data_IF_205555323203
#
_entry.id   IF_205555323203
#
_cell.length_a   1.000
_cell.length_b   1.000
_cell.length_c   1.000
_cell.angle_alpha   90.00
_cell.angle_beta   90.00
_cell.angle_gamma   90.00
#
_symmetry.space_group_name_H-M   'P 1'
#
loop_
_entity.id
_entity.type
_entity.pdbx_description
1 polymer ?
#
# COMPACT_ATOMS: atom_id res chain seq x y z
N UNK A 1 13.85 -19.50 -8.94
CA UNK A 1 13.72 -18.63 -9.66
C UNK A 1 12.65 -17.38 -8.62
N UNK A 2 12.10 -17.53 -7.21
CA UNK A 2 11.15 -16.56 -6.88
C UNK A 2 10.75 -15.20 -7.44
N UNK A 3 10.38 -15.42 -8.47
CA UNK A 3 9.58 -14.23 -9.43
C UNK A 3 9.04 -13.83 -8.12
N UNK A 4 9.46 -12.40 -7.38
CA UNK A 4 8.83 -11.48 -6.37
C UNK A 4 7.17 -11.21 -6.70
N UNK A 5 6.08 -11.92 -6.46
CA UNK A 5 4.86 -11.58 -6.84
C UNK A 5 4.54 -10.08 -6.36
N UNK A 6 5.13 -9.00 -5.70
CA UNK A 6 5.44 -7.88 -5.64
C UNK A 6 5.28 -7.08 -6.49
N UNK A 7 4.42 -6.40 -7.13
CA UNK A 7 3.97 -5.75 -8.88
C UNK A 7 4.73 -3.86 -7.81
N UNK A 8 4.66 -3.58 -6.94
CA UNK A 8 5.19 -2.19 -6.50
C UNK A 8 5.71 -1.88 -5.17
N UNK A 9 6.63 -1.08 -4.75
CA UNK A 9 7.06 -1.11 -3.21
C UNK A 9 7.27 0.20 -3.33
N UNK A 10 7.11 0.63 -2.62
CA UNK A 10 7.80 2.26 -2.19
C UNK A 10 7.93 2.56 -0.47
N UNK A 11 8.66 3.17 0.18
CA UNK A 11 8.40 4.13 1.77
C UNK A 11 8.07 5.52 1.56
N UNK A 12 6.57 5.55 2.32
CA UNK A 12 5.97 6.84 2.31
C UNK A 12 6.20 7.64 4.14
N UNK A 13 7.07 8.96 3.91
CA UNK A 13 6.49 9.73 4.93
C UNK A 13 4.81 10.00 5.13
N UNK A 14 4.30 9.73 6.04
CA UNK A 14 3.06 10.54 6.56
C UNK A 14 3.00 11.38 6.88
N UNK A 15 2.17 12.38 5.79
CA UNK A 15 2.07 13.87 5.69
C UNK A 15 0.90 14.68 6.88
N UNK A 16 -0.14 13.33 7.00
CA UNK A 16 -1.11 13.84 7.73
C UNK A 16 -2.40 12.72 7.57
N UNK A 17 -3.01 12.45 8.89
CA UNK A 17 -4.08 12.03 9.15
C UNK A 17 -5.06 12.27 9.23
N UNK A 18 -6.11 12.15 8.25
CA UNK A 18 -7.78 12.69 8.47
C UNK A 18 -7.45 14.27 8.59
N UNK A 19 -6.80 14.63 7.50
CA UNK A 19 -6.62 16.12 6.86
C UNK A 19 -7.96 16.69 7.12
N UNK A 20 -9.10 16.42 6.99
CA UNK A 20 -10.36 17.01 6.80
C UNK A 20 -10.99 16.69 7.71
N UNK A 21 -10.52 16.78 8.68
CA UNK A 21 -11.02 15.85 9.91
C UNK A 21 -11.86 14.46 10.32
N UNK A 22 -11.61 14.06 11.76
CA UNK A 22 -12.06 12.67 11.54
C UNK A 22 -13.60 12.43 11.25
N UNK A 23 -13.88 11.32 10.48
CA UNK A 23 -15.01 11.21 9.19
C UNK A 23 -16.08 9.96 10.41
N UNK A 24 -14.58 8.97 11.03
CA UNK A 24 -15.11 7.60 10.90
C UNK A 24 -14.63 7.36 12.44
N UNK A 25 -14.88 6.78 13.21
CA UNK A 25 -14.16 6.42 14.62
C UNK A 25 -13.23 5.19 14.42
N UNK A 26 -13.65 4.55 13.90
CA UNK A 26 -12.73 3.21 13.09
C UNK A 26 -11.51 3.20 12.37
N UNK A 27 -11.93 4.24 11.25
CA UNK A 27 -11.29 4.27 10.08
C UNK A 27 -10.50 5.86 10.20
N UNK A 28 -9.30 5.95 9.66
CA UNK A 28 -8.38 6.79 9.61
C UNK A 28 -7.64 7.20 8.54
N UNK A 29 -8.05 7.74 7.42
CA UNK A 29 -7.01 8.46 6.26
C UNK A 29 -5.70 8.82 6.39
N UNK A 30 -5.25 7.98 6.20
CA UNK A 30 -3.22 8.30 6.21
C UNK A 30 -3.07 9.29 5.12
N UNK A 31 -2.44 10.22 4.87
CA UNK A 31 -1.90 10.63 3.59
C UNK A 31 -0.20 10.60 3.70
N UNK A 32 0.65 10.61 2.48
CA UNK A 32 1.57 10.31 2.93
C UNK A 32 2.67 10.53 1.16
N UNK A 33 3.56 10.48 1.10
CA UNK A 33 4.42 11.20 0.33
C UNK A 33 5.55 10.23 0.35
N UNK A 34 5.72 9.16 -1.19
CA UNK A 34 6.69 8.32 -1.49
C UNK A 34 7.96 9.16 -1.43
N UNK A 35 8.99 8.45 -1.38
CA UNK A 35 10.63 8.65 -0.82
C UNK A 35 10.97 8.56 -2.00
N UNK A 36 11.05 7.50 -2.58
CA UNK A 36 11.83 6.69 -3.48
C UNK A 36 11.35 7.35 -5.01
N UNK A 37 10.12 7.16 -5.24
CA UNK A 37 9.55 7.34 -6.52
C UNK A 37 8.46 8.59 -6.57
N UNK A 38 8.39 9.72 -5.66
CA UNK A 38 8.02 10.68 -5.23
C UNK A 38 6.53 10.46 -5.74
N UNK A 39 5.90 9.91 -5.38
CA UNK A 39 4.64 9.89 -5.51
C UNK A 39 3.76 10.02 -4.54
N UNK A 40 2.50 10.49 -4.55
CA UNK A 40 1.23 10.38 -3.29
C UNK A 40 0.53 9.22 -2.90
N UNK A 41 0.66 9.17 -1.55
CA UNK A 41 -0.25 8.22 -0.86
C UNK A 41 -1.72 8.67 -0.20
N UNK A 42 -2.79 8.02 -0.89
CA UNK A 42 -3.74 7.97 0.33
C UNK A 42 -4.88 6.44 0.84
N UNK A 43 -4.94 6.27 1.75
CA UNK A 43 -5.49 4.79 1.87
C UNK A 43 -6.06 4.90 3.55
N UNK A 44 -6.96 4.21 3.26
CA UNK A 44 -7.99 4.08 4.29
C UNK A 44 -7.60 2.67 5.26
N UNK A 45 -7.30 2.93 6.35
CA UNK A 45 -6.90 2.01 7.59
C UNK A 45 -7.84 2.09 8.62
N UNK A 46 -7.81 0.37 9.54
CA UNK A 46 -8.52 0.72 10.99
C UNK A 46 -7.40 0.62 11.87
N UNK A 47 -7.69 1.66 12.52
CA UNK A 47 -7.19 2.69 13.42
C UNK A 47 -6.42 1.96 14.56
N UNK A 48 -8.05 1.30 15.07
CA UNK A 48 -7.37 0.17 16.62
C UNK A 48 -6.33 -0.78 16.04
N UNK A 49 -6.01 -1.37 14.91
CA UNK A 49 -5.60 -2.42 14.11
C UNK A 49 -3.76 -2.10 14.15
N UNK A 50 -4.10 -0.98 13.11
CA UNK A 50 -2.77 0.02 12.97
C UNK A 50 -2.70 1.56 12.99
N UNK A 51 -2.14 1.90 14.30
CA UNK A 51 -1.47 3.12 14.60
C UNK A 51 -1.27 3.70 13.74
N UNK A 52 -1.21 5.00 13.33
CA UNK A 52 -0.14 6.04 12.17
C UNK A 52 -0.50 6.96 12.26
N UNK A 53 0.75 7.64 12.68
CA UNK A 53 0.81 9.13 13.55
C UNK A 53 1.58 10.15 12.07
N UNK A 54 1.13 11.31 12.31
CA UNK A 54 2.03 12.42 11.09
C UNK A 54 3.70 12.15 11.68
N UNK A 55 4.26 12.11 10.71
CA UNK A 55 5.50 11.76 10.53
C UNK A 55 6.45 10.43 10.31
N UNK A 56 5.48 9.43 10.72
CA UNK A 56 5.74 8.36 10.38
C UNK A 56 6.61 8.18 9.25
N UNK A 57 7.20 7.12 9.27
CA UNK A 57 7.45 6.16 8.00
C UNK A 57 7.26 4.81 7.72
N UNK A 58 6.49 4.84 6.66
CA UNK A 58 5.47 3.21 6.39
C UNK A 58 5.99 3.08 5.16
N UNK A 59 6.06 1.57 4.88
CA UNK A 59 6.40 1.04 3.55
C UNK A 59 5.59 0.36 3.37
N UNK A 60 4.98 0.62 1.86
CA UNK A 60 3.83 -0.51 1.64
C UNK A 60 4.56 -1.34 0.34
N UNK A 61 4.10 -2.60 0.45
CA UNK A 61 4.09 -3.36 -1.42
C UNK A 61 2.76 -3.47 -1.47
N UNK A 62 2.48 -3.86 -2.74
CA UNK A 62 1.33 -4.25 -3.39
C UNK A 62 1.61 -5.74 -4.08
N UNK A 63 1.02 -6.53 -3.81
CA UNK A 63 1.41 -8.10 -4.24
C UNK A 63 -0.04 -9.06 -4.89
N UNK A 64 0.70 -9.90 -5.99
CA UNK A 64 -0.69 -10.53 -6.70
C UNK A 64 -1.07 -11.15 -5.82
N UNK A 65 -2.75 -11.93 -5.44
CA UNK A 65 -3.32 -12.85 -4.90
C UNK A 65 -3.22 -13.69 -5.80
N UNK A 66 -3.20 -13.79 -7.29
CA UNK A 66 -3.37 -14.86 -8.18
C UNK A 66 -1.97 -14.51 -9.35
N UNK A 67 -1.91 -16.52 -9.58
CA UNK A 67 -0.94 -16.63 -10.50
C UNK A 67 -2.07 -16.14 -11.98
N UNK A 68 -1.15 -16.50 -13.04
CA UNK A 68 -1.69 -15.64 -14.03
C UNK A 68 -2.63 -17.17 -14.68
N UNK A 69 -2.73 -18.22 -14.07
CA UNK A 69 -3.64 -19.63 -14.00
C UNK A 69 -5.03 -19.40 -13.07
N UNK A 70 -5.22 -17.95 -12.71
CA UNK A 70 -6.01 -17.87 -11.26
C UNK A 70 -5.88 -18.80 -10.46
N UNK A 71 -5.08 -19.61 -9.75
CA UNK A 71 -4.44 -20.12 -8.86
C UNK A 71 -3.92 -18.93 -7.43
N UNK A 72 -3.99 -19.41 -6.37
CA UNK A 72 -3.57 -18.80 -5.26
C UNK A 72 -1.67 -18.49 -5.97
N UNK A 73 -0.97 -17.75 -6.32
CA UNK A 73 0.64 -17.45 -6.29
C UNK A 73 1.33 -18.06 -6.04
N UNK A 74 1.54 -18.72 -4.95
CA UNK A 74 2.47 -18.85 -3.96
C UNK A 74 1.88 -20.26 -3.05
N UNK A 75 2.91 -21.61 -2.57
CA UNK A 75 2.11 -22.13 -1.45
C UNK A 75 1.21 -21.18 -0.42
N UNK A 76 0.14 -22.32 0.29
CA UNK A 76 -0.05 -21.29 1.28
C UNK A 76 0.56 -21.28 3.06
N UNK A 77 1.45 -22.07 3.37
CA UNK A 77 3.21 -21.63 4.48
C UNK A 77 4.14 -20.63 3.75
N UNK A 78 4.40 -20.94 2.33
CA UNK A 78 4.87 -19.44 1.74
C UNK A 78 4.05 -18.01 1.72
N UNK A 79 2.82 -18.11 1.75
CA UNK A 79 2.25 -16.58 1.52
C UNK A 79 2.51 -16.37 2.80
N UNK A 80 1.46 -17.26 4.19
CA UNK A 80 1.49 -16.50 5.27
C UNK A 80 2.92 -16.12 6.29
N UNK A 81 3.91 -16.30 5.92
CA UNK A 81 5.70 -16.25 6.22
C UNK A 81 5.71 -15.29 5.69
N UNK A 82 4.97 -14.55 4.08
CA UNK A 82 5.34 -13.38 3.70
C UNK A 82 4.58 -12.42 4.40
N UNK A 83 3.37 -13.22 4.76
CA UNK A 83 2.22 -12.02 5.14
C UNK A 83 2.92 -11.38 6.95
N UNK A 84 3.61 -12.58 7.14
CA UNK A 84 3.36 -12.21 8.97
C UNK A 84 4.74 -11.21 9.00
N UNK A 85 5.32 -10.94 8.16
CA UNK A 85 6.43 -9.91 7.63
C UNK A 85 6.27 -8.34 8.05
N UNK A 86 4.57 -8.38 7.80
CA UNK A 86 3.88 -7.05 8.03
C UNK A 86 3.26 -7.00 8.82
N UNK A 87 3.20 -5.39 9.16
CA UNK A 87 2.14 -5.07 10.95
C UNK A 87 0.63 -5.64 10.04
N UNK A 88 0.21 -4.85 8.63
CA UNK A 88 -0.65 -4.75 8.41
C UNK A 88 -1.01 -5.29 7.15
N UNK A 89 -2.12 -5.67 7.02
CA UNK A 89 -2.27 -6.31 5.72
C UNK A 89 -4.15 -6.09 5.43
N UNK A 90 -4.16 -5.65 3.89
CA UNK A 90 -5.24 -5.83 3.59
C UNK A 90 -5.52 -6.45 1.90
N UNK A 91 -6.30 -7.24 1.89
CA UNK A 91 -7.13 -7.80 0.51
C UNK A 91 -8.07 -6.60 -0.07
N UNK A 92 -7.91 -6.57 -1.65
CA UNK A 92 -8.69 -5.71 -2.32
C UNK A 92 -8.33 -5.51 -3.73
N UNK A 93 -8.96 -4.94 -4.69
CA UNK A 93 -9.39 -5.12 -6.11
C UNK A 93 -8.94 -3.37 -6.67
N UNK A 94 -7.87 -3.60 -7.63
CA UNK A 94 -7.87 -2.14 -8.27
C UNK A 94 -9.39 -1.86 -9.19
N UNK A 95 -10.03 -1.17 -8.90
CA UNK A 95 -11.58 -0.52 -9.47
C UNK A 95 -11.23 0.62 -10.53
N UNK A 96 -10.04 1.13 -10.22
CA UNK A 96 -9.75 2.17 -11.41
C UNK A 96 -7.97 2.71 -11.46
N UNK A 97 -8.20 3.29 -12.71
CA UNK A 97 -6.80 3.56 -13.01
C UNK A 97 -7.19 4.78 -13.94
N UNK A 98 -6.14 6.14 -13.20
CA UNK A 98 -6.58 7.14 -14.09
C UNK A 98 -5.19 7.75 -14.75
N UNK A 99 -5.01 8.00 -15.79
CA UNK A 99 -3.64 8.89 -16.57
C UNK A 99 -3.92 10.35 -16.01
N UNK A 100 -2.62 10.63 -14.81
CA UNK A 100 -2.72 12.23 -14.88
C UNK A 100 -2.08 12.65 -15.97
N UNK A 101 -1.03 12.21 -16.84
CA UNK A 101 -0.56 12.80 -17.64
C UNK A 101 0.33 12.02 -18.43
N UNK A 102 1.27 11.70 -19.34
CA UNK A 102 1.99 10.78 -20.34
C UNK A 102 2.79 10.35 -19.39
N UNK A 103 3.26 10.11 -18.09
CA UNK A 103 4.67 10.07 -17.24
C UNK A 103 4.05 9.85 -15.85
N UNK A 104 2.80 10.37 -15.39
CA UNK A 104 1.94 9.91 -14.09
C UNK A 104 0.65 9.38 -14.42
N UNK A 105 0.56 8.26 -13.46
CA UNK A 105 -0.87 7.54 -13.48
C UNK A 105 -1.37 7.50 -12.23
N UNK A 106 -2.61 7.67 -11.63
CA UNK A 106 -3.49 7.18 -10.22
C UNK A 106 -4.25 5.57 -10.68
N UNK A 107 -3.16 4.80 -9.53
CA UNK A 107 -4.43 3.19 -9.59
C UNK A 107 -5.34 3.47 -7.81
N UNK A 108 -6.46 3.54 -8.41
CA UNK A 108 -7.35 3.04 -6.83
C UNK A 108 -7.92 1.73 -7.02
N UNK A 109 -7.88 1.27 -5.34
CA UNK A 109 -7.93 -0.28 -4.96
C UNK A 109 -9.32 0.34 -3.77
N UNK A 110 -9.68 -1.16 -3.88
CA UNK A 110 -11.05 -0.86 -2.94
C UNK A 110 -10.64 -1.95 -1.79
N UNK A 111 -10.31 -1.89 -0.44
CA UNK A 111 -10.37 -3.41 0.18
C UNK A 111 -11.93 -3.29 1.15
N UNK A 112 -12.60 -3.73 0.51
CA UNK A 112 -13.87 -4.04 1.18
C UNK A 112 -14.56 -2.79 1.24
N UNK A 113 -14.31 -1.52 0.63
CA UNK A 113 -14.83 -0.01 1.17
C UNK A 113 -13.62 0.84 1.46
N UNK A 114 -12.86 0.19 2.44
CA UNK A 114 -11.58 1.33 2.52
C UNK A 114 -10.63 1.52 1.28
N UNK A 115 -10.36 2.73 0.88
CA UNK A 115 -9.90 2.78 -0.01
C UNK A 115 -8.60 3.40 0.05
N UNK A 116 -8.13 2.65 -1.05
CA UNK A 116 -6.55 3.83 -0.93
C UNK A 116 -6.45 3.80 -3.00
N UNK A 117 -5.81 4.87 -2.74
CA UNK A 117 -4.74 5.68 -4.08
C UNK A 117 -3.44 6.01 -3.95
N UNK A 118 -2.85 5.37 -5.07
CA UNK A 118 -1.37 5.57 -5.00
C UNK A 118 -0.59 6.40 -6.45
N UNK A 119 -0.39 7.19 -6.44
CA UNK A 119 0.11 8.11 -7.87
C UNK A 119 1.59 8.24 -7.55
N UNK A 120 2.01 8.13 -8.97
CA UNK A 120 3.34 7.91 -9.32
C UNK A 120 3.56 7.75 -10.87
N UNK A 121 4.76 7.51 -11.40
CA UNK A 121 4.88 7.34 -12.61
C UNK A 121 4.59 6.33 -13.21
N UNK A 122 4.18 6.06 -15.08
CA UNK A 122 3.10 5.53 -15.14
C UNK A 122 4.77 3.66 -15.44
N UNK A 123 6.06 3.97 -15.21
CA UNK A 123 6.97 3.07 -15.56
C UNK A 123 7.34 2.19 -14.16
N UNK A 124 6.42 2.36 -13.25
CA UNK A 124 6.40 2.49 -11.41
C UNK A 124 4.86 1.62 -11.05
N UNK A 125 3.88 1.40 -11.94
CA UNK A 125 2.95 1.41 -12.12
C UNK A 125 2.05 0.68 -13.07
N UNK A 126 2.52 0.67 -14.04
CA UNK A 126 2.30 -0.08 -15.37
C UNK A 126 1.81 -1.33 -15.24
N UNK A 127 2.12 -1.82 -14.05
CA UNK A 127 2.20 -3.49 -13.97
C UNK A 127 0.65 -3.84 -13.17
N UNK A 128 -0.03 -2.80 -12.84
CA UNK A 128 -1.22 -3.38 -12.33
C UNK A 128 -2.20 -2.66 -13.33
N UNK A 129 -3.43 -3.85 -13.15
CA UNK A 129 -4.67 -4.06 -13.88
C UNK A 129 -5.50 -3.70 -13.27
N UNK A 130 -6.63 -3.00 -14.01
CA UNK A 130 -8.29 -3.04 -13.61
C UNK A 130 -8.95 -4.48 -13.39
N UNK A 131 -9.18 -4.83 -12.12
CA UNK A 131 -10.31 -6.18 -11.60
C UNK A 131 -9.06 -6.72 -11.15
N UNK A 132 -7.77 -6.35 -11.61
CA UNK A 132 -6.49 -7.28 -10.57
C UNK A 132 -7.25 -7.10 -8.88
N UNK A 133 -6.84 -8.52 -8.33
CA UNK A 133 -6.59 -8.90 -6.91
C UNK A 133 -5.51 -8.81 -6.32
N UNK A 134 -5.59 -7.96 -5.22
CA UNK A 134 -3.77 -7.66 -5.20
C UNK A 134 -4.11 -7.70 -2.84
N UNK A 135 -2.83 -7.85 -2.29
CA UNK A 135 -2.68 -7.82 -1.59
C UNK A 135 -1.78 -6.37 -1.04
N UNK A 136 -2.75 -5.29 -0.33
CA UNK A 136 -1.85 -3.82 0.29
C UNK A 136 -1.21 -4.57 1.54
N UNK A 137 0.27 -4.81 1.62
CA UNK A 137 1.06 -5.08 2.75
C UNK A 137 1.81 -3.62 2.73
N UNK A 138 2.22 -3.61 4.48
CA UNK A 138 2.06 -2.30 4.48
C UNK A 138 2.98 -2.75 6.34
N UNK A 139 3.80 -1.74 6.48
CA UNK A 139 4.64 -1.78 7.80
C UNK A 139 5.03 -0.98 8.32
N UNK A 140 5.05 -0.62 9.31
CA UNK A 140 5.86 0.59 10.06
C UNK A 140 7.11 0.75 10.08
N UNK A 141 7.97 2.09 9.78
CA UNK A 141 9.62 1.44 10.23
C UNK A 141 9.98 2.14 11.23
N UNK A 142 10.21 1.82 12.50
CA UNK A 142 10.95 2.08 13.72
C UNK A 142 11.54 3.29 13.06
N UNK A 143 11.50 4.75 14.11
CA UNK A 143 12.59 5.74 14.00
C UNK A 143 14.22 4.78 14.69
N UNK A 144 15.14 5.02 13.61
CA UNK A 144 16.37 5.06 14.39
C UNK A 144 16.43 5.75 15.23
N UNK A 145 16.26 5.39 16.98
CA UNK A 145 16.48 6.23 17.84
C UNK A 145 18.21 6.56 17.29
N UNK A 146 18.58 7.97 17.40
CA UNK A 146 19.54 7.87 16.85
C UNK A 146 20.77 7.69 18.73
N UNK A 147 20.95 7.34 18.46
CA UNK A 147 22.52 6.18 19.50
C UNK A 147 23.07 7.64 19.98
N UNK A 148 22.38 7.64 21.62
CA UNK A 148 23.14 8.70 22.44
C UNK A 148 24.73 8.69 22.65
N UNK A 149 25.48 9.14 22.20
CA UNK A 149 26.80 8.86 22.51
C UNK A 149 27.13 10.30 22.51
#
# INVERSE_FOLDING_TARGET
MSSSNILFSDDFTVTDVNAEGKKFEKVDRIIGRGLNLFGDLLIDVHNELFEVNKNDTIHIALMSTTSADGRTSMPQEELESRLRSYDYVMNGIVYKIKHLNNDNLEVHLSHGGLLARFSGKTTDLSHLDVDSQLYTLVRKKEEDSPDLM
#
